data_IF_415952762793
#
_entry.id   IF_415952762793
#
_cell.length_a   1.000
_cell.length_b   1.000
_cell.length_c   1.000
_cell.angle_alpha   90.00
_cell.angle_beta   90.00
_cell.angle_gamma   90.00
#
_symmetry.space_group_name_H-M   'P 1'
#
loop_
_entity.id
_entity.type
_entity.pdbx_description
1 polymer ?
#
# COMPACT_ATOMS: atom_id res chain seq x y z
N UNK A 1 3.88 -8.31 14.79
CA UNK A 1 2.48 -8.16 14.24
C UNK A 1 1.60 -9.39 14.04
N UNK A 2 1.68 -10.17 12.93
CA UNK A 2 1.73 -11.44 12.55
C UNK A 2 1.37 -12.36 12.86
N UNK A 3 2.35 -12.34 14.59
CA UNK A 3 2.65 -13.67 15.35
C UNK A 3 1.87 -13.59 16.36
N UNK A 4 1.98 -12.14 17.03
CA UNK A 4 1.57 -11.68 18.63
C UNK A 4 0.96 -9.92 18.85
N UNK A 5 0.33 -9.83 17.73
CA UNK A 5 -0.30 -8.89 17.70
C UNK A 5 0.36 -7.33 17.71
N UNK A 6 0.22 -6.25 17.66
CA UNK A 6 0.07 -5.13 17.93
C UNK A 6 0.98 -4.09 19.10
N UNK A 7 0.51 -4.53 20.18
CA UNK A 7 0.67 -4.38 21.52
C UNK A 7 1.88 -5.28 21.33
N UNK A 8 2.18 -5.82 21.27
CA UNK A 8 3.80 -7.17 21.78
C UNK A 8 4.81 -6.39 20.35
N UNK A 9 4.15 -5.69 19.14
CA UNK A 9 5.01 -5.02 18.49
C UNK A 9 5.97 -4.07 18.91
N UNK A 10 4.89 -3.05 19.33
CA UNK A 10 5.43 -1.90 20.10
C UNK A 10 5.99 -2.08 21.16
N UNK A 11 5.97 -2.96 22.41
CA UNK A 11 6.55 -3.48 23.09
C UNK A 11 7.81 -3.80 23.35
N UNK A 12 8.32 -3.99 22.06
CA UNK A 12 9.43 -5.03 21.32
C UNK A 12 10.80 -3.60 20.73
N UNK A 13 9.86 -2.42 20.15
CA UNK A 13 10.52 -1.37 19.64
C UNK A 13 11.15 -0.26 21.39
N UNK A 14 12.28 0.51 20.77
CA UNK A 14 12.26 1.33 21.02
C UNK A 14 11.29 2.26 22.16
N UNK A 15 11.93 2.92 23.39
CA UNK A 15 10.71 3.84 23.89
C UNK A 15 10.50 4.89 22.76
N UNK A 16 11.38 5.70 21.98
CA UNK A 16 11.12 6.66 21.10
C UNK A 16 10.00 6.42 19.99
N UNK A 17 10.43 5.11 19.90
CA UNK A 17 9.65 4.73 18.52
C UNK A 17 8.02 4.56 18.95
N UNK A 18 8.01 3.51 20.32
CA UNK A 18 6.47 3.47 21.01
C UNK A 18 5.71 4.80 21.05
N UNK A 19 6.96 5.94 21.86
CA UNK A 19 5.82 6.86 21.72
C UNK A 19 5.37 7.75 20.66
N UNK A 20 6.23 8.03 19.86
CA UNK A 20 5.97 8.41 18.28
C UNK A 20 4.74 7.84 17.85
N UNK A 21 4.47 6.36 17.84
CA UNK A 21 3.72 5.64 17.20
C UNK A 21 2.13 5.70 17.83
N UNK A 22 2.01 5.60 19.55
CA UNK A 22 0.97 6.27 20.06
C UNK A 22 0.43 7.74 19.84
N UNK A 23 1.54 8.60 20.18
CA UNK A 23 1.33 9.83 20.05
C UNK A 23 0.34 9.90 18.80
N UNK A 24 0.90 9.90 17.71
CA UNK A 24 0.25 9.77 16.28
C UNK A 24 -0.87 8.99 16.08
N UNK A 25 -1.16 8.02 16.43
CA UNK A 25 -2.25 6.99 15.53
C UNK A 25 -3.20 7.24 15.17
N UNK A 26 -3.66 8.25 16.37
CA UNK A 26 -4.91 8.58 16.66
C UNK A 26 -5.28 10.34 15.53
N UNK A 27 -4.27 10.74 15.28
CA UNK A 27 -3.86 11.82 14.43
C UNK A 27 -3.94 10.52 12.58
N UNK A 28 -3.42 10.05 12.78
CA UNK A 28 -3.70 9.34 11.41
C UNK A 28 -4.74 9.04 11.06
N UNK A 29 -5.30 8.47 12.08
CA UNK A 29 -6.81 7.61 11.83
C UNK A 29 -8.06 8.97 11.84
N UNK A 30 -7.88 10.27 12.14
CA UNK A 30 -8.90 11.47 11.69
C UNK A 30 -8.40 11.32 10.03
N UNK A 31 -7.18 11.40 10.33
CA UNK A 31 -6.75 11.77 8.45
C UNK A 31 -7.23 10.60 7.99
N UNK A 32 -7.00 9.23 7.55
CA UNK A 32 -7.44 8.49 6.75
C UNK A 32 -9.33 8.17 6.70
N UNK A 33 -9.82 8.20 7.97
CA UNK A 33 -10.88 7.80 8.25
C UNK A 33 -12.22 8.07 7.50
N UNK A 34 -11.99 9.30 6.76
CA UNK A 34 -12.70 9.92 5.81
C UNK A 34 -12.49 9.29 4.38
N UNK A 35 -11.62 8.80 4.13
CA UNK A 35 -11.05 8.26 2.97
C UNK A 35 -11.81 6.90 2.91
N UNK A 36 -11.59 6.37 4.21
CA UNK A 36 -11.99 5.17 4.47
C UNK A 36 -13.59 4.86 4.35
N UNK A 37 -14.03 6.03 4.88
CA UNK A 37 -15.52 5.80 5.00
C UNK A 37 -16.22 6.17 3.39
N UNK A 38 -15.78 6.92 2.58
CA UNK A 38 -15.75 6.81 0.63
C UNK A 38 -15.69 5.75 0.11
N UNK A 39 -14.62 5.13 0.52
CA UNK A 39 -14.16 3.74 -0.10
C UNK A 39 -15.73 2.49 -0.07
N UNK A 40 -16.06 2.51 1.55
CA UNK A 40 -17.02 1.78 1.81
C UNK A 40 -18.68 2.05 1.34
N UNK A 41 -18.71 3.48 1.43
CA UNK A 41 -19.79 3.87 0.73
C UNK A 41 -19.59 3.56 -1.01
N UNK A 42 -18.72 3.66 -1.55
CA UNK A 42 -18.27 3.54 -2.93
C UNK A 42 -18.78 1.85 -3.70
N UNK A 43 -17.81 0.96 -2.41
CA UNK A 43 -18.27 -0.66 -2.82
C UNK A 43 -19.48 -0.63 -1.95
N UNK A 44 -20.35 -0.38 -1.55
CA UNK A 44 -21.33 -0.57 -0.75
C UNK A 44 -22.93 -0.27 -1.60
N UNK A 45 -22.61 0.82 -2.49
CA UNK A 45 -23.63 1.48 -3.17
C UNK A 45 -23.46 0.70 -4.68
N UNK A 46 -22.32 -0.27 -5.06
CA UNK A 46 -21.74 -0.86 -6.10
C UNK A 46 -21.02 -0.22 -7.23
N UNK A 47 -20.52 0.95 -6.75
CA UNK A 47 -20.16 2.47 -7.63
C UNK A 47 -18.95 1.29 -8.05
N UNK A 48 -18.05 0.55 -6.79
CA UNK A 48 -16.70 0.16 -7.30
C UNK A 48 -16.76 -0.93 -8.43
N UNK A 49 -18.20 -1.66 -8.41
CA UNK A 49 -18.29 -2.47 -9.59
C UNK A 49 -18.44 -2.42 -10.63
N UNK A 50 -19.03 -1.31 -10.84
CA UNK A 50 -19.76 -0.39 -12.02
C UNK A 50 -18.34 -0.23 -12.60
N UNK A 51 -17.37 0.69 -12.15
CA UNK A 51 -16.01 1.13 -12.66
C UNK A 51 -15.18 -0.08 -12.87
N UNK A 52 -15.35 -0.88 -12.18
CA UNK A 52 -14.47 -2.18 -12.25
C UNK A 52 -15.06 -2.87 -14.15
N UNK A 53 -16.29 -3.09 -14.17
CA UNK A 53 -17.09 -3.37 -15.42
C UNK A 53 -16.72 -2.43 -16.48
N UNK A 54 -17.25 -1.57 -16.50
CA UNK A 54 -16.75 -0.12 -17.27
C UNK A 54 -14.73 -0.36 -17.81
N UNK A 55 -14.30 -0.68 -17.09
CA UNK A 55 -13.25 -0.45 -17.14
C UNK A 55 -12.63 -1.75 -17.95
N UNK A 56 -12.94 -2.45 -17.72
CA UNK A 56 -12.94 -3.93 -18.00
C UNK A 56 -13.36 -3.96 -19.35
N UNK A 57 -14.89 -3.43 -19.90
CA UNK A 57 -15.33 -3.39 -21.35
C UNK A 57 -14.29 -3.20 -22.05
N UNK A 58 -13.55 -1.87 -21.99
CA UNK A 58 -13.07 -1.07 -22.91
C UNK A 58 -11.84 -2.19 -23.50
N UNK A 59 -12.33 -1.69 -24.68
CA UNK A 59 -11.74 -2.77 -25.97
C UNK A 59 -9.75 -2.47 -25.73
N UNK A 60 -9.32 -1.01 -25.03
CA UNK A 60 -8.07 -0.51 -24.82
C UNK A 60 -7.39 -1.11 -23.10
N UNK A 61 -8.52 -1.79 -22.70
CA UNK A 61 -7.99 -1.92 -21.32
C UNK A 61 -6.57 -2.40 -20.63
N UNK A 62 -6.12 -3.21 -21.72
CA UNK A 62 -5.14 -3.79 -21.32
C UNK A 62 -3.88 -2.91 -21.22
N UNK A 63 -4.01 -2.41 -21.98
CA UNK A 63 -3.11 -0.95 -23.22
C UNK A 63 -2.72 -0.27 -21.76
N UNK A 64 -4.06 0.29 -20.69
CA UNK A 64 -3.84 1.66 -20.34
C UNK A 64 -3.78 0.59 -19.02
N UNK A 65 -4.19 -0.26 -18.80
CA UNK A 65 -3.74 -0.96 -17.07
C UNK A 65 -1.97 -1.27 -17.62
N UNK A 66 -1.03 -1.41 -18.40
CA UNK A 66 0.20 -1.53 -18.53
C UNK A 66 0.59 0.14 -18.56
N UNK A 67 0.19 0.99 -19.40
CA UNK A 67 0.60 2.28 -18.60
C UNK A 67 0.72 2.53 -17.10
N UNK A 68 -0.45 2.66 -16.73
CA UNK A 68 -0.62 2.87 -15.10
C UNK A 68 0.13 1.74 -14.04
N UNK A 69 0.65 0.27 -14.44
CA UNK A 69 1.07 -0.12 -13.91
C UNK A 69 2.72 0.19 -14.43
N UNK A 70 3.04 0.67 -15.38
CA UNK A 70 4.27 0.73 -15.84
C UNK A 70 4.98 2.41 -15.09
N UNK A 71 4.14 2.88 -15.23
CA UNK A 71 4.19 4.16 -13.95
C UNK A 71 4.78 4.32 -12.49
N UNK A 72 3.83 3.33 -12.10
CA UNK A 72 3.86 3.22 -10.72
C UNK A 72 5.20 2.14 -10.67
N UNK A 73 5.74 1.25 -11.32
CA UNK A 73 7.03 0.65 -11.58
C UNK A 73 8.11 1.74 -11.74
N UNK A 74 8.09 2.51 -12.65
CA UNK A 74 8.77 3.26 -12.80
C UNK A 74 8.98 4.37 -11.89
N UNK A 75 8.22 5.09 -11.08
CA UNK A 75 8.15 5.63 -9.69
C UNK A 75 9.54 5.41 -8.59
N UNK A 76 10.15 6.43 -8.25
CA UNK A 76 11.51 6.39 -7.70
C UNK A 76 11.50 5.47 -6.81
N UNK A 77 10.57 5.09 -5.69
CA UNK A 77 10.26 4.61 -4.86
C UNK A 77 10.96 3.17 -5.28
N UNK A 78 10.04 2.49 -6.29
CA UNK A 78 10.32 1.01 -6.81
C UNK A 78 11.58 1.24 -7.30
N UNK A 79 12.11 1.73 -8.15
CA UNK A 79 13.45 2.03 -8.48
C UNK A 79 14.09 2.16 -7.62
N UNK A 80 13.94 2.54 -6.71
CA UNK A 80 15.49 2.52 -5.46
C UNK A 80 15.17 1.54 -4.60
N UNK A 81 14.19 0.76 -4.75
CA UNK A 81 13.88 -0.69 -3.82
C UNK A 81 14.33 -1.45 -4.75
N UNK A 82 14.12 -1.73 -6.04
CA UNK A 82 14.86 -2.65 -6.77
C UNK A 82 16.42 -2.53 -6.68
N UNK A 83 16.77 -1.50 -6.94
CA UNK A 83 18.18 -1.44 -6.40
C UNK A 83 19.02 -2.08 -5.19
N UNK A 84 18.05 -1.54 -4.44
CA UNK A 84 18.25 -1.98 -2.30
C UNK A 84 18.51 -3.40 -2.38
N UNK A 85 17.19 -4.32 -3.38
CA UNK A 85 16.77 -5.17 -3.09
C UNK A 85 17.91 -6.41 -3.77
N UNK A 86 18.11 -5.67 -5.20
CA UNK A 86 19.85 -6.77 -5.77
C UNK A 86 21.26 -6.72 -5.00
N UNK A 87 21.04 -5.49 -3.93
CA UNK A 87 22.08 -5.78 -2.64
C UNK A 87 21.99 -6.66 -2.20
N UNK A 88 20.76 -7.36 -1.84
CA UNK A 88 21.01 -8.42 -0.63
C UNK A 88 21.45 -9.47 -0.93
N UNK A 89 22.43 -10.32 0.16
CA UNK A 89 22.71 -11.31 0.64
C UNK A 89 22.58 -12.40 -0.33
N UNK A 90 21.29 -12.63 -0.32
CA UNK A 90 20.52 -13.76 -0.64
C UNK A 90 20.25 -14.27 -1.80
N UNK A 91 19.91 -12.76 -3.05
CA UNK A 91 20.29 -12.40 -4.47
C UNK A 91 21.28 -12.56 -4.69
N UNK A 92 22.20 -12.71 -4.29
CA UNK A 92 23.39 -12.46 -5.14
C UNK A 92 23.94 -13.95 -5.75
N UNK A 93 24.44 -14.14 -6.68
CA UNK A 93 24.43 -15.22 -8.01
C UNK A 93 23.10 -15.89 -8.59
N UNK A 94 21.77 -15.48 -8.07
CA UNK A 94 20.50 -15.30 -8.89
C UNK A 94 20.48 -14.47 -9.89
N UNK A 95 20.95 -14.92 -10.75
CA UNK A 95 21.48 -14.35 -12.23
C UNK A 95 19.86 -15.05 -13.36
#
# INVERSE_FOLDING_TARGET
>A
VDQHGMDWMYANCSTTAQRGALDWRHRFREAVEPVFEALYDSVVSGEETRIVLEANSAPDYKERLAEELHEMHDSEMWRAGAAVRSLRPDRWGKS
#
